data_IF_771555908562
#
_entry.id   IF_771555908562
#
_cell.length_a   1.000
_cell.length_b   1.000
_cell.length_c   1.000
_cell.angle_alpha   90.00
_cell.angle_beta   90.00
_cell.angle_gamma   90.00
#
_symmetry.space_group_name_H-M   'P 1'
#
loop_
_entity.id
_entity.type
_entity.pdbx_description
1 polymer ?
#
# COMPACT_ATOMS: atom_id res chain seq x y z
N UNK A 1 -39.84 -10.51 53.81
CA UNK A 1 -41.11 -11.37 54.29
C UNK A 1 -41.94 -11.72 53.08
N UNK A 2 -42.26 -13.14 52.95
CA UNK A 2 -42.05 -14.17 52.86
C UNK A 2 -42.21 -15.03 51.75
N UNK A 3 -41.73 -16.78 52.28
CA UNK A 3 -41.92 -18.04 52.61
C UNK A 3 -43.41 -18.15 51.44
N UNK A 4 -43.45 -19.11 50.31
CA UNK A 4 -42.84 -20.52 50.30
C UNK A 4 -43.25 -21.54 49.54
N UNK A 5 -42.63 -22.21 48.94
CA UNK A 5 -42.77 -23.81 48.04
C UNK A 5 -44.32 -24.43 48.14
N UNK A 6 -44.22 -25.37 47.27
CA UNK A 6 -44.79 -25.93 47.27
C UNK A 6 -44.04 -27.19 45.73
N UNK A 7 -43.83 -28.72 46.33
CA UNK A 7 -43.25 -29.72 45.49
C UNK A 7 -44.92 -30.12 45.00
N UNK A 8 -44.54 -31.34 44.39
CA UNK A 8 -45.20 -32.74 44.22
C UNK A 8 -44.83 -33.70 42.95
N UNK A 9 -44.58 -34.55 43.20
CA UNK A 9 -43.64 -35.88 43.05
C UNK A 9 -44.55 -36.90 42.36
N UNK A 10 -43.94 -37.67 41.91
CA UNK A 10 -44.49 -39.29 41.67
C UNK A 10 -45.41 -39.66 40.26
N UNK A 11 -45.05 -40.29 39.40
CA UNK A 11 -44.64 -42.03 39.10
C UNK A 11 -44.53 -42.43 37.92
N UNK A 12 -43.44 -42.64 37.17
CA UNK A 12 -43.20 -43.92 37.40
C UNK A 12 -44.29 -45.10 36.59
N UNK A 13 -43.91 -45.52 35.56
CA UNK A 13 -43.83 -46.75 34.66
C UNK A 13 -43.55 -46.73 33.65
N UNK A 14 -43.16 -48.21 32.96
CA UNK A 14 -42.23 -49.18 33.29
C UNK A 14 -41.82 -50.08 31.89
N UNK A 15 -40.63 -50.34 32.18
CA UNK A 15 -39.76 -51.45 31.38
C UNK A 15 -40.32 -52.17 29.98
N UNK A 16 -39.21 -52.61 29.24
CA UNK A 16 -39.11 -53.61 28.44
C UNK A 16 -39.18 -53.00 26.86
N UNK A 17 -38.83 -53.48 26.04
CA UNK A 17 -37.41 -54.82 25.32
C UNK A 17 -36.58 -53.97 24.60
N UNK A 18 -35.55 -54.98 24.19
CA UNK A 18 -34.92 -55.48 23.01
C UNK A 18 -33.52 -55.11 23.10
N UNK A 19 -32.52 -55.79 22.96
CA UNK A 19 -31.16 -55.70 22.65
C UNK A 19 -30.97 -56.06 20.97
N UNK A 20 -30.14 -55.46 20.31
CA UNK A 20 -29.33 -56.08 18.85
C UNK A 20 -30.13 -55.67 17.56
N UNK A 21 -28.44 -54.59 17.18
CA UNK A 21 -28.16 -54.44 15.85
C UNK A 21 -28.44 -54.25 14.90
N UNK A 22 -28.38 -53.22 13.42
CA UNK A 22 -27.38 -53.72 13.05
C UNK A 22 -26.06 -52.39 13.08
N UNK A 23 -24.71 -52.28 12.56
CA UNK A 23 -23.81 -51.61 12.68
C UNK A 23 -24.52 -50.32 11.60
N UNK A 24 -23.37 -49.26 11.69
CA UNK A 24 -22.81 -48.00 10.59
C UNK A 24 -21.77 -48.61 10.24
N UNK A 25 -21.51 -48.50 8.80
CA UNK A 25 -20.12 -48.98 8.21
C UNK A 25 -19.89 -47.15 7.34
N UNK A 26 -18.89 -46.91 7.85
CA UNK A 26 -18.03 -46.07 7.03
C UNK A 26 -18.06 -44.48 6.81
N UNK A 27 -16.80 -44.03 7.02
CA UNK A 27 -16.91 -42.63 6.84
C UNK A 27 -16.22 -41.69 7.71
N UNK A 28 -14.80 -41.25 7.10
CA UNK A 28 -13.86 -40.44 7.87
C UNK A 28 -14.26 -39.32 8.83
N UNK A 29 -13.75 -39.17 9.87
CA UNK A 29 -13.65 -37.98 10.23
C UNK A 29 -12.63 -36.66 9.35
N UNK A 30 -13.19 -35.32 9.49
CA UNK A 30 -11.94 -34.57 8.35
C UNK A 30 -11.15 -33.91 9.41
N UNK A 31 -9.94 -33.73 9.63
CA UNK A 31 -9.24 -33.33 10.37
C UNK A 31 -9.26 -31.48 10.01
N UNK A 32 -8.63 -30.43 10.94
CA UNK A 32 -8.38 -29.04 11.33
C UNK A 32 -7.77 -28.70 10.28
N UNK A 33 -9.03 -27.31 9.40
CA UNK A 33 -8.39 -26.42 8.79
C UNK A 33 -7.20 -26.20 9.39
N UNK A 34 -6.10 -26.23 8.80
CA UNK A 34 -4.78 -25.70 8.39
C UNK A 34 -5.12 -25.47 6.73
N UNK A 35 -5.22 -24.38 6.38
CA UNK A 35 -5.12 -23.41 5.01
C UNK A 35 -5.85 -22.35 4.57
N UNK A 36 -5.66 -21.28 5.16
CA UNK A 36 -6.34 -19.90 4.41
C UNK A 36 -5.05 -18.99 5.40
N UNK A 37 -3.91 -18.43 4.85
CA UNK A 37 -2.86 -17.59 4.67
C UNK A 37 -2.03 -18.22 3.89
N UNK A 38 -2.21 -18.60 2.62
CA UNK A 38 -1.28 -18.52 1.38
C UNK A 38 -2.19 -17.81 0.27
N UNK A 39 -1.64 -16.19 0.05
CA UNK A 39 -1.80 -15.56 -1.15
C UNK A 39 -0.67 -14.01 -1.04
N UNK A 40 -0.46 -13.84 0.12
CA UNK A 40 1.02 -12.76 -0.28
C UNK A 40 1.92 -13.70 0.26
N UNK A 41 2.76 -13.05 -0.98
CA UNK A 41 4.27 -13.94 -1.23
C UNK A 41 4.26 -14.75 -2.89
N UNK A 42 4.06 -13.95 -3.91
CA UNK A 42 4.46 -14.88 -5.25
C UNK A 42 5.01 -13.25 -6.19
N UNK A 43 6.09 -13.39 -5.92
CA UNK A 43 7.01 -12.72 -7.16
C UNK A 43 8.26 -12.34 -6.44
N UNK A 44 9.28 -12.85 -6.51
CA UNK A 44 10.52 -13.12 -5.87
C UNK A 44 11.36 -13.72 -6.92
N UNK A 45 11.80 -13.65 -8.22
CA UNK A 45 12.91 -14.53 -8.84
C UNK A 45 13.13 -13.60 -9.31
N UNK A 46 14.73 -12.91 -9.46
CA UNK A 46 16.00 -13.75 -9.31
C UNK A 46 17.30 -12.61 -8.83
N UNK A 47 18.10 -12.94 -8.57
CA UNK A 47 19.27 -12.14 -8.67
C UNK A 47 20.14 -12.16 -6.90
N UNK A 48 20.61 -13.15 -6.66
CA UNK A 48 21.41 -13.29 -4.98
C UNK A 48 22.72 -13.04 -5.41
N UNK A 49 23.35 -11.81 -5.33
CA UNK A 49 25.03 -12.39 -5.33
C UNK A 49 25.72 -11.21 -4.23
N UNK A 50 25.09 -10.96 -3.38
CA UNK A 50 25.73 -10.59 -1.88
C UNK A 50 25.07 -10.58 -0.95
N UNK A 51 24.06 -11.66 -0.25
CA UNK A 51 23.98 -11.79 0.75
C UNK A 51 22.89 -11.31 1.85
N UNK A 52 22.37 -10.42 1.30
CA UNK A 52 21.58 -9.32 1.64
C UNK A 52 19.92 -10.25 1.68
N UNK A 53 19.56 -10.34 2.80
CA UNK A 53 18.02 -11.06 2.44
C UNK A 53 17.33 -9.81 2.54
N UNK A 54 16.35 -9.33 1.63
CA UNK A 54 15.34 -8.48 1.46
C UNK A 54 14.32 -8.77 2.65
N UNK A 55 13.95 -7.48 3.33
CA UNK A 55 13.03 -6.52 3.39
C UNK A 55 12.95 -5.40 2.58
N UNK A 56 12.16 -5.12 1.72
CA UNK A 56 12.31 -3.80 1.16
C UNK A 56 12.63 -2.54 2.08
N UNK A 57 12.25 -2.90 3.41
CA UNK A 57 12.65 -1.86 4.44
C UNK A 57 14.27 -1.81 5.11
N UNK A 58 14.96 -2.58 4.63
CA UNK A 58 16.24 -3.14 5.03
C UNK A 58 17.31 -1.72 4.16
N UNK A 59 17.23 -1.72 3.17
CA UNK A 59 17.90 -0.56 2.46
C UNK A 59 17.72 0.77 2.82
N UNK A 60 16.29 1.27 3.76
CA UNK A 60 16.31 2.49 4.31
C UNK A 60 16.72 2.69 5.55
N UNK A 61 17.10 1.70 6.22
CA UNK A 61 17.24 1.31 7.44
C UNK A 61 17.95 2.17 8.33
N UNK A 62 17.98 3.19 9.50
CA UNK A 62 19.21 3.85 10.07
C UNK A 62 20.47 3.52 10.20
N UNK A 63 20.50 2.13 10.57
CA UNK A 63 21.53 0.91 10.39
C UNK A 63 22.41 0.58 9.40
N UNK A 64 21.72 0.63 8.33
CA UNK A 64 22.52 0.59 6.91
C UNK A 64 23.29 1.64 6.05
N UNK A 65 21.96 3.27 6.58
CA UNK A 65 22.60 4.16 6.03
C UNK A 65 23.99 4.94 6.91
N UNK A 66 24.07 4.02 8.10
CA UNK A 66 25.41 4.68 8.99
C UNK A 66 26.23 3.66 8.21
N UNK A 67 26.47 2.58 8.11
CA UNK A 67 27.51 1.45 7.21
C UNK A 67 27.84 2.07 5.79
N UNK A 68 26.77 2.03 5.13
CA UNK A 68 27.11 3.19 4.40
C UNK A 68 28.13 4.22 4.02
N UNK A 69 27.85 5.23 5.28
CA UNK A 69 28.08 6.38 5.68
C UNK A 69 29.49 6.51 6.11
N UNK A 70 29.92 4.91 6.68
CA UNK A 70 30.99 4.57 7.49
C UNK A 70 32.10 4.26 6.29
N UNK A 71 31.45 3.67 4.92
CA UNK A 71 32.52 2.97 3.82
C UNK A 71 33.86 3.63 3.64
N UNK A 72 34.71 3.12 3.24
CA UNK A 72 36.59 3.73 3.29
C UNK A 72 36.62 4.38 2.00
N UNK A 73 36.20 3.67 0.60
CA UNK A 73 35.52 4.34 -0.30
C UNK A 73 34.32 5.05 -0.73
N UNK A 74 34.23 6.40 -0.46
CA UNK A 74 33.06 7.04 -0.67
C UNK A 74 32.37 7.23 -2.23
N UNK A 75 33.04 7.32 -2.68
CA UNK A 75 32.76 7.27 -4.36
C UNK A 75 31.77 5.70 -4.75
N UNK A 76 32.54 4.37 -4.23
CA UNK A 76 31.60 3.61 -3.91
C UNK A 76 30.16 3.34 -3.40
N UNK A 77 30.28 4.19 -2.39
CA UNK A 77 29.10 4.18 -1.25
C UNK A 77 28.12 5.17 -1.91
N UNK A 78 28.46 6.29 -2.57
CA UNK A 78 27.47 7.50 -3.48
C UNK A 78 26.80 5.89 -4.44
N UNK A 79 27.55 6.05 -5.44
CA UNK A 79 26.97 4.52 -6.80
C UNK A 79 26.32 4.10 -6.26
N UNK A 80 26.64 3.21 -4.89
CA UNK A 80 25.56 1.95 -4.70
C UNK A 80 24.15 2.29 -3.98
N UNK A 81 24.15 3.40 -2.88
CA UNK A 81 23.22 4.20 -2.80
C UNK A 81 22.10 4.68 -3.20
N UNK A 82 22.98 5.68 -4.81
CA UNK A 82 22.01 5.53 -5.46
C UNK A 82 21.40 4.63 -6.38
N UNK A 83 21.98 3.79 -6.62
CA UNK A 83 21.70 2.38 -7.21
C UNK A 83 20.35 2.15 -6.36
N UNK A 84 20.42 1.76 -5.29
CA UNK A 84 19.40 1.15 -4.00
C UNK A 84 18.32 2.20 -4.63
N UNK A 85 18.64 3.10 -4.35
CA UNK A 85 17.30 4.13 -4.23
C UNK A 85 16.72 4.00 -5.38
N UNK A 86 17.54 4.28 -6.64
CA UNK A 86 17.03 3.87 -7.75
C UNK A 86 16.17 2.59 -8.31
N UNK A 87 15.93 1.68 -7.30
CA UNK A 87 15.59 0.28 -7.88
C UNK A 87 14.46 0.09 -6.95
N UNK A 88 14.47 0.75 -5.29
CA UNK A 88 13.56 0.96 -4.66
C UNK A 88 12.60 2.18 -4.97
N UNK A 89 12.48 3.10 -5.71
CA UNK A 89 11.82 4.19 -6.28
C UNK A 89 11.45 3.32 -7.68
N UNK A 90 12.11 2.34 -8.11
CA UNK A 90 11.09 1.65 -9.15
C UNK A 90 10.69 0.67 -8.52
N UNK A 91 10.43 0.02 -7.71
CA UNK A 91 9.51 -0.27 -7.12
C UNK A 91 8.40 -0.05 -6.55
N UNK A 92 8.17 0.77 -5.95
CA UNK A 92 7.45 2.28 -5.57
C UNK A 92 6.51 2.68 -6.73
N UNK A 93 7.30 3.22 -7.77
CA UNK A 93 6.79 3.88 -8.96
C UNK A 93 5.48 3.29 -9.52
N UNK A 94 5.53 1.62 -9.58
CA UNK A 94 3.98 1.19 -9.76
C UNK A 94 2.69 1.52 -9.08
N UNK A 95 3.08 2.01 -7.48
CA UNK A 95 1.66 1.68 -7.05
C UNK A 95 1.84 3.48 -6.55
N UNK A 96 2.99 4.31 -6.57
CA UNK A 96 2.81 5.61 -6.67
C UNK A 96 3.55 6.56 -7.36
N UNK A 97 2.64 7.30 -8.14
CA UNK A 97 3.40 8.33 -9.70
C UNK A 97 3.90 9.66 -8.86
N UNK A 98 3.09 10.06 -7.86
CA UNK A 98 3.60 11.71 -7.38
C UNK A 98 4.76 11.32 -6.72
N UNK A 99 4.83 10.44 -5.08
CA UNK A 99 6.04 10.17 -4.50
C UNK A 99 7.16 10.15 -5.45
N UNK A 100 7.14 8.94 -6.27
CA UNK A 100 7.85 8.13 -7.30
C UNK A 100 8.66 9.25 -8.30
N UNK A 101 7.75 10.14 -9.21
CA UNK A 101 8.63 11.54 -9.74
C UNK A 101 9.39 12.39 -8.63
N UNK A 102 8.58 13.29 -7.72
CA UNK A 102 9.18 13.28 -6.79
C UNK A 102 10.99 12.99 -6.35
N UNK A 103 10.95 11.73 -5.76
CA UNK A 103 12.00 11.34 -5.18
C UNK A 103 12.74 11.11 -6.61
N UNK A 104 12.85 10.60 -7.93
CA UNK A 104 13.29 10.41 -9.04
C UNK A 104 13.86 11.90 -9.47
N UNK A 105 13.32 12.98 -9.22
CA UNK A 105 13.82 14.23 -9.71
C UNK A 105 14.89 14.66 -8.77
N UNK A 106 14.66 14.51 -7.29
CA UNK A 106 15.32 14.58 -6.34
C UNK A 106 17.06 13.69 -6.16
N UNK A 107 16.89 12.22 -6.73
CA UNK A 107 17.68 11.61 -7.10
C UNK A 107 18.56 12.08 -8.00
N UNK A 108 17.80 12.34 -9.15
CA UNK A 108 18.84 12.93 -10.53
C UNK A 108 19.19 14.26 -10.49
N UNK A 109 18.77 15.33 -9.38
CA UNK A 109 19.19 16.76 -9.20
C UNK A 109 20.49 16.53 -8.29
N UNK A 110 20.93 15.64 -7.69
CA UNK A 110 21.73 14.86 -6.57
C UNK A 110 22.68 14.31 -7.52
N UNK A 111 22.61 13.32 -8.00
CA UNK A 111 23.56 12.48 -8.73
C UNK A 111 23.83 13.51 -10.17
N UNK A 112 23.27 14.74 -10.56
CA UNK A 112 23.87 15.58 -11.27
C UNK A 112 25.06 16.64 -10.54
N UNK A 113 24.67 16.77 -9.66
CA UNK A 113 25.33 17.78 -8.68
C UNK A 113 27.08 16.90 -8.38
N UNK A 114 26.79 15.71 -8.10
CA UNK A 114 27.66 14.70 -7.95
C UNK A 114 29.12 14.48 -9.30
N UNK A 115 28.59 14.57 -10.48
CA UNK A 115 28.69 13.97 -12.06
C UNK A 115 29.57 15.54 -12.17
N UNK A 116 28.64 16.39 -11.97
CA UNK A 116 29.15 17.51 -12.24
C UNK A 116 30.31 18.66 -11.09
N UNK A 117 31.19 17.44 -10.07
CA UNK A 117 31.68 18.09 -9.19
C UNK A 117 31.24 19.89 -8.53
N UNK A 118 29.88 19.50 -8.61
CA UNK A 118 29.06 20.90 -7.97
C UNK A 118 29.22 20.82 -6.60
N UNK A 119 29.23 19.47 -5.81
CA UNK A 119 29.28 19.05 -4.41
C UNK A 119 30.49 18.04 -3.80
N UNK A 120 31.22 17.71 -2.85
CA UNK A 120 32.35 17.01 -2.51
C UNK A 120 30.92 15.42 -2.20
N UNK A 121 31.76 14.50 -2.70
CA UNK A 121 31.33 13.14 -2.91
C UNK A 121 30.33 12.68 -0.94
N UNK A 122 31.41 13.45 -0.07
CA UNK A 122 30.59 13.45 1.37
C UNK A 122 29.27 13.97 1.77
N UNK A 123 28.81 14.97 0.80
CA UNK A 123 28.07 15.80 0.62
C UNK A 123 26.59 14.81 -0.25
N UNK A 124 27.04 14.25 -1.41
CA UNK A 124 26.76 13.90 -1.94
C UNK A 124 25.84 12.26 -1.06
N UNK A 125 26.72 11.52 -0.55
CA UNK A 125 26.46 10.65 0.59
C UNK A 125 25.08 11.29 1.32
N UNK A 126 25.20 12.51 2.14
CA UNK A 126 24.51 12.56 2.82
C UNK A 126 22.92 13.51 2.16
N UNK A 127 22.92 13.54 0.79
CA UNK A 127 21.87 14.19 0.01
C UNK A 127 20.56 13.05 -0.16
N UNK A 128 21.60 12.00 -0.39
CA UNK A 128 21.38 10.48 -0.70
C UNK A 128 20.46 10.05 0.67
N UNK A 129 21.15 9.95 1.52
CA UNK A 129 20.88 9.61 2.91
C UNK A 129 19.56 10.09 3.46
N UNK A 130 19.73 11.50 2.98
CA UNK A 130 18.32 12.28 3.40
C UNK A 130 17.16 12.26 2.78
N UNK A 131 17.37 11.44 1.48
CA UNK A 131 16.04 11.13 0.55
C UNK A 131 15.76 10.09 1.01
N UNK A 132 16.74 8.76 1.03
CA UNK A 132 16.57 7.37 1.91
C UNK A 132 15.42 7.98 2.70
N UNK A 133 15.88 8.94 3.99
CA UNK A 133 15.12 9.03 5.31
C UNK A 133 13.33 9.24 4.69
N UNK A 134 13.42 10.32 3.35
CA UNK A 134 12.28 11.13 3.34
C UNK A 134 11.51 9.91 2.49
N UNK A 135 11.95 8.92 1.70
CA UNK A 135 11.52 7.72 1.39
C UNK A 135 10.79 6.88 2.25
N UNK A 136 11.11 6.47 3.73
CA UNK A 136 10.78 6.02 4.98
C UNK A 136 10.17 6.64 5.19
N UNK A 137 10.05 7.75 5.99
CA UNK A 137 8.93 8.61 5.88
C UNK A 137 7.41 8.56 5.39
N UNK A 138 7.90 8.82 4.00
CA UNK A 138 6.79 8.75 2.90
C UNK A 138 5.51 7.63 3.53
N UNK A 139 6.55 6.10 3.53
CA UNK A 139 6.00 4.68 4.01
C UNK A 139 4.85 5.12 5.02
N UNK A 140 5.73 5.57 6.00
CA UNK A 140 5.46 5.59 8.02
C UNK A 140 4.35 6.49 7.77
N UNK A 141 3.84 7.71 6.78
CA UNK A 141 2.87 8.73 6.70
C UNK A 141 1.85 7.83 6.70
N UNK A 142 1.86 6.64 5.53
CA UNK A 142 1.17 5.86 5.29
C UNK A 142 0.07 5.23 6.32
N UNK A 143 1.02 4.82 7.10
CA UNK A 143 0.82 3.49 8.09
C UNK A 143 0.03 4.85 9.28
N UNK A 144 0.46 5.77 9.28
CA UNK A 144 -0.01 7.09 10.70
C UNK A 144 -1.74 7.56 9.99
N UNK A 145 -1.78 7.55 8.80
CA UNK A 145 -2.74 8.12 8.25
C UNK A 145 -4.04 7.00 8.56
N UNK A 146 -3.44 5.34 8.26
CA UNK A 146 -4.08 4.55 8.57
C UNK A 146 -4.88 4.24 6.95
N UNK A 147 -4.17 4.71 5.97
CA UNK A 147 -4.50 4.45 4.96
C UNK A 147 -3.82 3.25 3.76
N UNK A 148 -4.38 2.39 3.32
CA UNK A 148 -3.84 1.44 2.31
C UNK A 148 -2.99 2.38 1.23
N UNK A 149 -2.12 1.54 0.70
CA UNK A 149 -1.05 1.90 0.01
C UNK A 149 -1.18 2.68 -1.26
N UNK A 150 -2.84 2.45 -1.54
CA UNK A 150 -3.59 2.58 -2.72
C UNK A 150 -4.01 4.04 -2.77
N UNK A 151 -4.57 4.10 -1.46
CA UNK A 151 -5.30 5.20 -1.04
C UNK A 151 -4.21 6.22 -0.54
N UNK A 152 -2.94 5.88 0.14
CA UNK A 152 -1.76 7.45 0.19
C UNK A 152 -1.60 7.50 -1.27
N UNK A 153 -1.27 7.08 -2.28
CA UNK A 153 -1.40 7.39 -3.62
C UNK A 153 -2.36 8.42 -4.18
N UNK A 154 -3.54 8.07 -3.85
CA UNK A 154 -4.37 8.49 -4.12
C UNK A 154 -4.81 10.19 -3.41
N UNK A 155 -4.22 10.11 -2.32
CA UNK A 155 -4.02 11.19 -1.22
C UNK A 155 -3.12 12.57 -1.89
N UNK A 156 -1.91 11.25 -1.66
CA UNK A 156 -0.76 12.24 -2.71
C UNK A 156 -0.90 13.06 -3.88
N UNK A 157 -1.99 12.04 -4.81
CA UNK A 157 -2.18 13.09 -5.91
C UNK A 157 -3.19 14.09 -5.87
N UNK A 158 -4.15 13.92 -4.50
CA UNK A 158 -4.97 15.20 -4.67
C UNK A 158 -4.22 15.91 -3.54
N UNK A 159 -3.50 16.35 -2.36
CA UNK A 159 -2.33 16.65 -1.99
C UNK A 159 -1.07 17.33 -2.86
N UNK A 160 -0.97 17.18 -4.10
CA UNK A 160 -0.07 17.72 -4.99
C UNK A 160 -0.62 19.52 -5.18
N UNK A 161 -2.21 19.66 -5.51
CA UNK A 161 -2.47 20.38 -4.62
C UNK A 161 -2.62 21.46 -3.38
N UNK A 162 -1.34 22.50 -3.52
CA UNK A 162 -1.98 22.94 -1.97
C UNK A 162 -3.07 24.14 -1.47
N UNK A 163 -3.78 24.30 -2.63
CA UNK A 163 -4.63 24.78 -2.03
C UNK A 163 -6.43 24.17 -1.36
N UNK A 164 -6.16 22.30 -1.82
CA UNK A 164 -6.58 21.88 -1.67
C UNK A 164 -6.21 20.91 -0.09
N UNK A 165 -5.10 21.00 0.54
CA UNK A 165 -4.42 20.66 1.55
C UNK A 165 -4.96 21.89 2.40
N UNK A 166 -4.86 22.98 2.23
CA UNK A 166 -4.96 24.14 3.21
C UNK A 166 -6.88 24.07 3.18
N UNK A 167 -7.70 24.23 1.90
CA UNK A 167 -9.07 24.65 2.24
C UNK A 167 -9.92 23.16 2.69
N UNK A 168 -9.39 21.91 2.90
CA UNK A 168 -10.01 20.92 3.02
C UNK A 168 -9.29 20.35 4.23
N UNK A 169 -8.40 20.92 4.75
CA UNK A 169 -7.63 19.70 5.55
C UNK A 169 -7.11 18.22 5.37
N UNK A 170 -6.32 17.54 5.78
CA UNK A 170 -5.87 16.22 5.98
C UNK A 170 -7.04 15.16 5.78
N UNK A 171 -8.20 15.17 6.66
CA UNK A 171 -9.42 14.37 6.78
C UNK A 171 -10.16 14.24 5.60
N UNK A 172 -10.46 15.79 5.22
CA UNK A 172 -11.69 15.24 4.34
C UNK A 172 -10.81 14.62 2.99
N UNK A 173 -9.62 15.35 2.96
CA UNK A 173 -8.66 14.07 1.32
C UNK A 173 -8.51 12.83 1.63
N UNK A 174 -8.30 12.34 3.18
CA UNK A 174 -8.42 10.85 3.37
C UNK A 174 -9.23 10.64 3.00
N UNK A 175 -10.67 11.21 3.14
CA UNK A 175 -12.14 10.37 3.35
C UNK A 175 -12.27 10.41 1.40
N UNK A 176 -12.12 11.54 0.94
CA UNK A 176 -11.69 11.49 -1.26
C UNK A 176 -11.04 10.54 -1.73
N UNK A 177 -10.05 9.94 -1.04
CA UNK A 177 -8.88 9.24 -1.30
C UNK A 177 -9.47 7.50 -1.42
N UNK A 178 -10.47 7.54 -0.34
CA UNK A 178 -10.88 5.95 0.33
C UNK A 178 -12.10 6.15 -0.62
N UNK A 179 -12.70 7.21 -0.83
CA UNK A 179 -14.10 6.97 -2.05
C UNK A 179 -13.36 6.73 -3.01
N UNK A 180 -12.66 6.86 -3.73
CA UNK A 180 -11.42 7.19 -5.20
C UNK A 180 -11.27 5.27 -5.66
N UNK A 181 -10.61 5.09 -4.38
CA UNK A 181 -10.33 3.81 -4.66
C UNK A 181 -11.21 2.79 -4.35
N UNK A 182 -12.20 2.98 -4.01
CA UNK A 182 -13.03 2.17 -2.96
C UNK A 182 -14.10 1.92 -5.05
N UNK A 183 -14.15 3.17 -5.60
CA UNK A 183 -14.95 3.44 -6.85
C UNK A 183 -14.39 2.92 -7.97
N UNK A 184 -12.51 3.17 -8.28
CA UNK A 184 -11.96 2.73 -9.18
C UNK A 184 -11.64 1.08 -9.47
N UNK A 185 -11.65 0.74 -8.43
CA UNK A 185 -11.79 -0.95 -8.02
C UNK A 185 -13.04 -1.39 -8.12
N UNK A 186 -14.03 -0.84 -7.98
CA UNK A 186 -15.50 -1.39 -8.44
C UNK A 186 -15.68 -0.95 -9.90
N UNK A 187 -14.96 -0.33 -10.96
CA UNK A 187 -15.25 0.30 -11.75
C UNK A 187 -14.02 -0.99 -12.86
N UNK A 188 -12.69 -1.38 -12.26
CA UNK A 188 -11.64 -2.14 -13.00
C UNK A 188 -12.48 -3.53 -13.05
N UNK A 189 -13.76 -4.35 -12.58
CA UNK A 189 -13.90 -5.07 -13.08
C UNK A 189 -14.76 -5.27 -14.31
N UNK A 190 -15.03 -4.21 -14.76
CA UNK A 190 -15.40 -3.57 -16.15
C UNK A 190 -14.40 -3.21 -17.28
N UNK A 191 -14.02 -4.16 -17.84
CA UNK A 191 -13.40 -4.37 -18.97
C UNK A 191 -12.56 -3.04 -19.26
N UNK A 192 -11.03 -3.01 -18.52
CA UNK A 192 -9.85 -2.28 -18.65
C UNK A 192 -9.55 -2.79 -20.22
N UNK A 193 -9.92 -3.42 -21.23
CA UNK A 193 -9.24 -4.09 -22.24
C UNK A 193 -9.58 -3.03 -23.33
N UNK A 194 -10.44 -2.58 -22.73
CA UNK A 194 -10.97 -1.22 -23.77
C UNK A 194 -10.79 0.19 -23.10
N UNK A 195 -9.74 1.02 -23.42
CA UNK A 195 -8.25 2.24 -22.78
C UNK A 195 -9.19 3.28 -22.94
N UNK A 196 -9.90 3.28 -24.20
CA UNK A 196 -10.78 5.11 -24.21
C UNK A 196 -12.31 5.40 -23.24
N UNK A 197 -12.67 4.16 -23.41
CA UNK A 197 -14.11 4.09 -22.58
C UNK A 197 -14.02 3.97 -20.78
N UNK A 198 -13.13 3.56 -20.52
CA UNK A 198 -12.88 3.18 -19.14
C UNK A 198 -11.91 4.41 -18.71
N UNK A 199 -11.36 4.69 -19.28
CA UNK A 199 -10.55 6.21 -19.00
C UNK A 199 -11.33 7.75 -18.47
N UNK A 200 -12.29 7.39 -19.43
CA UNK A 200 -13.74 8.57 -19.98
C UNK A 200 -14.58 8.52 -18.47
N UNK A 201 -14.78 6.97 -18.28
CA UNK A 201 -16.07 6.99 -17.24
C UNK A 201 -15.38 7.35 -16.00
N UNK A 202 -13.48 6.53 -15.59
CA UNK A 202 -12.94 7.22 -14.26
C UNK A 202 -12.70 8.16 -14.68
N UNK A 203 -12.57 9.35 -15.53
CA UNK A 203 -12.20 10.72 -15.50
C UNK A 203 -14.06 11.50 -14.78
N UNK A 204 -14.77 11.04 -15.20
CA UNK A 204 -16.27 11.76 -15.11
C UNK A 204 -16.62 11.26 -13.32
N UNK A 205 -16.20 10.06 -13.20
CA UNK A 205 -16.60 9.31 -11.81
C UNK A 205 -15.38 10.54 -11.14
N UNK A 206 -13.93 10.62 -11.05
CA UNK A 206 -13.31 11.51 -10.53
C UNK A 206 -13.51 12.84 -10.27
N UNK A 207 -13.99 13.36 -11.87
CA UNK A 207 -14.59 14.94 -11.57
C UNK A 207 -15.75 14.84 -10.48
N UNK A 208 -16.87 14.03 -10.35
CA UNK A 208 -17.86 14.09 -9.83
C UNK A 208 -17.58 13.71 -8.26
N UNK A 209 -16.81 12.98 -7.69
CA UNK A 209 -16.47 12.90 -6.19
C UNK A 209 -15.74 14.33 -5.80
N UNK A 210 -14.83 14.60 -6.59
CA UNK A 210 -14.38 15.84 -6.55
C UNK A 210 -15.06 17.24 -6.27
N UNK A 211 -16.61 17.22 -6.66
CA UNK A 211 -17.32 18.06 -7.09
C UNK A 211 -18.09 17.68 -5.69
N UNK A 212 -18.38 17.01 -5.45
CA UNK A 212 -19.31 16.36 -4.43
C UNK A 212 -18.99 16.91 -3.17
N UNK A 213 -17.04 16.95 -2.84
CA UNK A 213 -16.48 16.77 -1.54
C UNK A 213 -16.44 18.42 -1.67
N UNK A 214 -16.63 19.48 -2.57
CA UNK A 214 -16.31 20.75 -2.42
C UNK A 214 -14.93 21.26 -2.86
N UNK A 215 -13.90 20.02 -3.78
CA UNK A 215 -12.55 20.86 -4.08
C UNK A 215 -12.46 21.94 -4.86
N UNK A 216 -11.56 22.57 -4.38
CA UNK A 216 -11.51 24.01 -4.88
C UNK A 216 -11.06 24.09 -6.56
N UNK A 217 -11.73 25.37 -7.47
CA UNK A 217 -11.71 25.00 -8.88
C UNK A 217 -10.16 25.47 -9.12
N UNK A 218 -9.39 26.09 -8.01
CA UNK A 218 -8.12 26.15 -8.40
C UNK A 218 -7.04 24.75 -8.70
N UNK A 219 -6.38 24.68 -9.98
CA UNK A 219 -5.81 24.12 -10.64
C UNK A 219 -6.27 22.58 -10.90
N UNK A 220 -7.51 22.58 -11.20
CA UNK A 220 -8.69 21.71 -10.88
C UNK A 220 -7.94 20.56 -12.45
N UNK A 221 -7.90 21.56 -13.24
CA UNK A 221 -7.63 20.15 -14.17
C UNK A 221 -6.39 19.42 -14.05
N UNK A 222 -5.26 20.20 -13.82
CA UNK A 222 -3.96 19.05 -13.16
C UNK A 222 -4.28 18.51 -11.90
N UNK A 223 -4.94 18.39 -11.11
CA UNK A 223 -4.94 17.46 -9.76
C UNK A 223 -5.73 16.34 -10.77
N UNK A 224 -6.88 17.12 -11.75
CA UNK A 224 -7.44 15.54 -12.73
C UNK A 224 -6.71 14.75 -13.03
N UNK A 225 -6.02 15.12 -13.94
CA UNK A 225 -4.71 15.27 -14.66
C UNK A 225 -4.01 13.97 -13.34
N UNK A 226 -3.20 13.99 -12.74
CA UNK A 226 -2.84 13.81 -11.87
C UNK A 226 -2.88 12.44 -11.13
N UNK A 227 -4.53 12.59 -10.33
CA UNK A 227 -5.11 11.40 -10.25
C UNK A 227 -5.79 10.67 -11.01
N UNK A 228 -6.22 10.93 -12.83
CA UNK A 228 -6.17 10.17 -13.45
C UNK A 228 -5.11 8.80 -13.92
N UNK A 229 -3.86 9.84 -13.63
CA UNK A 229 -2.82 8.74 -14.04
C UNK A 229 -2.60 7.83 -13.15
N UNK A 230 -2.72 8.07 -12.11
CA UNK A 230 -2.47 7.05 -10.97
C UNK A 230 -3.25 6.30 -10.93
N UNK A 231 -4.93 6.89 -11.05
CA UNK A 231 -5.74 5.60 -11.11
C UNK A 231 -5.46 4.37 -12.59
N UNK A 232 -4.72 5.16 -13.99
CA UNK A 232 -4.66 4.33 -15.17
C UNK A 232 -3.42 3.44 -14.28
N UNK A 233 -2.51 3.73 -13.37
CA UNK A 233 -1.23 3.19 -13.22
C UNK A 233 -1.85 1.59 -12.13
N UNK A 234 -2.85 2.37 -11.19
CA UNK A 234 -3.38 1.60 -10.23
C UNK A 234 -4.37 0.15 -11.04
N UNK A 235 -4.62 0.38 -12.11
CA UNK A 235 -6.05 -0.21 -12.88
C UNK A 235 -4.87 -1.42 -13.33
N UNK A 236 -4.09 -1.07 -13.94
CA UNK A 236 -2.88 -1.65 -14.95
C UNK A 236 -2.13 -3.09 -14.02
N UNK A 237 -1.60 -2.54 -12.85
CA UNK A 237 -1.29 -3.24 -12.10
C UNK A 237 -2.47 -4.26 -11.05
N UNK A 238 -3.65 -3.77 -10.88
CA UNK A 238 -4.74 -5.46 -10.24
C UNK A 238 -5.74 -5.64 -11.83
N UNK A 239 -5.14 -5.47 -13.08
CA UNK A 239 -5.39 -6.68 -14.27
C UNK A 239 -4.26 -7.23 -14.64
N UNK A 240 -3.53 -7.05 -14.31
CA UNK A 240 -2.03 -8.07 -14.23
C UNK A 240 -1.67 -9.17 -13.62
#
# INVERSE_FOLDING_TARGET
MALAATRSRAQLTDVSAGVNGPEPVGGHRPPLQRGLRKSYLRKTRRHSAAGLKQPDSSILADQFLAEVRGLKYKNVAAELLAKLLGDENRVRSKRNLVQSREFSEMLKKTLNAYHNRAIATQEVIEELIKLAKEMSAATQRGVDLGLNDDEVAFYDALATNNSAVGAMGKDELKVIASELVTQVRKSVTIDWTVRESARAKIKVMVKRIRRKHGYPPDLQDEAVKTVLSQAELLCADWAA
#
